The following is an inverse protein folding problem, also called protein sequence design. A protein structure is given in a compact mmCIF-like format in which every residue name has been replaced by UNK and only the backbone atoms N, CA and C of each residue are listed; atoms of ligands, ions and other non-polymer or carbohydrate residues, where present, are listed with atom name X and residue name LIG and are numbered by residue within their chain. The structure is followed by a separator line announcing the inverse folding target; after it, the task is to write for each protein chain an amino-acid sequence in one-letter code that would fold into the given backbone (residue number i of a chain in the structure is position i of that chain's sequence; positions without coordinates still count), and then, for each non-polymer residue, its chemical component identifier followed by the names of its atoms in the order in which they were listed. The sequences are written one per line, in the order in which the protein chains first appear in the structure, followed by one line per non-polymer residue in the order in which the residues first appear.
data_IF_831621823112
#
_entry.id   IF_831621823112
#
_cell.length_a   1.000
_cell.length_b   1.000
_cell.length_c   1.000
_cell.angle_alpha   90.00
_cell.angle_beta   90.00
_cell.angle_gamma   90.00
#
_symmetry.space_group_name_H-M   'P 1'
#
loop_
_entity.id
_entity.type
_entity.pdbx_description
1 polymer ?
#
# COMPACT_ATOMS: atom_id res chain seq x y z
N UNK A 1 2.11 -4.60 -1.55
CA UNK A 1 0.86 -3.17 -1.10
C UNK A 1 1.24 -3.60 0.17
N UNK A 2 1.14 -2.34 1.20
CA UNK A 2 1.26 -2.12 2.28
C UNK A 2 0.09 -2.00 2.96
N UNK A 3 -0.55 -3.06 3.69
CA UNK A 3 -2.06 -2.94 4.26
C UNK A 3 -1.92 -2.75 5.66
N UNK A 4 -3.28 -1.85 6.00
CA UNK A 4 -2.77 -0.94 7.36
C UNK A 4 -4.13 -1.01 8.16
N UNK A 5 -4.13 -1.42 9.47
CA UNK A 5 -5.22 -1.24 10.68
C UNK A 5 -5.01 -0.27 11.36
N UNK A 6 -6.38 0.32 11.19
CA UNK A 6 -6.19 1.81 12.11
C UNK A 6 -6.64 1.17 13.41
N UNK A 7 -5.86 1.46 14.69
CA UNK A 7 -6.28 1.48 16.08
C UNK A 7 -6.90 2.69 16.32
N UNK A 8 -8.03 2.34 17.12
CA UNK A 8 -9.24 3.13 17.81
C UNK A 8 -8.54 3.45 19.36
N UNK A 9 -7.62 5.05 19.37
CA UNK A 9 -7.43 5.05 20.71
C UNK A 9 -8.82 5.41 21.82
N UNK A 10 -8.48 4.86 22.90
CA UNK A 10 -9.82 5.34 23.78
C UNK A 10 -9.09 6.27 24.53
N UNK A 11 -9.58 7.26 24.91
CA UNK A 11 -9.35 8.32 25.75
C UNK A 11 -9.00 8.43 27.45
N UNK A 12 -7.91 8.17 27.84
CA UNK A 12 -7.89 8.74 28.79
C UNK A 12 -7.63 9.24 29.75
N UNK A 13 -8.24 10.29 30.88
CA UNK A 13 -8.54 11.88 30.97
C UNK A 13 -7.65 11.86 32.67
N UNK A 14 -6.38 12.05 32.50
CA UNK A 14 -6.23 12.54 33.84
C UNK A 14 -5.03 14.10 34.05
N UNK A 15 -5.50 15.17 34.43
CA UNK A 15 -4.18 16.44 34.86
C UNK A 15 -3.44 16.19 35.70
N UNK A 16 -2.36 16.87 35.12
CA UNK A 16 -1.72 17.58 36.75
C UNK A 16 -0.49 18.10 36.28
N UNK A 17 -0.49 19.68 36.69
CA UNK A 17 1.49 19.83 36.59
C UNK A 17 2.25 20.56 35.88
N UNK A 18 2.55 21.64 35.13
CA UNK A 18 3.13 21.91 34.50
C UNK A 18 4.74 21.82 35.45
N UNK A 19 5.46 21.91 34.12
CA UNK A 19 7.06 22.58 34.27
C UNK A 19 7.94 22.26 32.78
N UNK A 20 8.45 23.42 32.70
CA UNK A 20 8.79 23.81 31.32
C UNK A 20 10.23 22.89 31.61
N UNK A 21 10.05 21.66 30.48
CA UNK A 21 11.81 20.53 30.29
C UNK A 21 12.34 21.17 28.77
N UNK A 22 13.99 21.26 29.06
CA UNK A 22 14.74 21.33 28.48
C UNK A 22 14.60 20.29 27.11
N UNK A 23 14.83 20.79 25.81
CA UNK A 23 14.95 19.88 25.14
C UNK A 23 16.19 18.91 25.15
N UNK A 24 15.82 17.36 25.69
CA UNK A 24 17.07 16.77 25.62
C UNK A 24 17.05 15.90 24.03
N UNK A 25 18.35 15.99 24.00
CA UNK A 25 18.90 15.00 22.45
C UNK A 25 18.13 13.69 22.59
N UNK A 26 17.70 13.29 21.42
CA UNK A 26 16.81 11.96 21.57
C UNK A 26 17.73 10.79 21.40
N UNK A 27 18.09 10.27 22.55
CA UNK A 27 18.69 9.08 22.42
C UNK A 27 18.48 7.63 21.03
N UNK A 28 19.36 7.11 20.43
CA UNK A 28 19.50 6.18 19.19
C UNK A 28 18.51 5.13 19.77
N UNK A 29 17.23 5.21 18.99
CA UNK A 29 16.33 4.11 19.29
C UNK A 29 16.96 2.76 19.35
N UNK A 30 16.05 2.48 20.57
CA UNK A 30 16.69 1.30 20.59
C UNK A 30 16.23 -0.14 19.68
N UNK A 31 17.24 -1.04 19.60
CA UNK A 31 16.62 -2.07 18.53
C UNK A 31 15.35 -3.13 19.48
N UNK A 32 14.25 -3.01 19.00
CA UNK A 32 12.99 -3.69 19.71
C UNK A 32 13.89 -5.54 19.38
N UNK A 33 13.56 -6.02 20.80
CA UNK A 33 14.24 -7.46 21.30
C UNK A 33 13.63 -8.17 20.82
N UNK A 34 12.34 -8.48 19.94
CA UNK A 34 11.75 -9.19 19.77
C UNK A 34 11.57 -9.98 18.02
N UNK A 35 11.51 -11.11 17.56
CA UNK A 35 11.87 -11.16 16.25
C UNK A 35 10.04 -10.95 15.55
N UNK A 36 9.86 -10.72 14.44
CA UNK A 36 8.27 -10.35 14.46
C UNK A 36 8.00 -10.92 12.84
N UNK A 37 6.94 -11.95 13.13
CA UNK A 37 6.21 -12.74 12.47
C UNK A 37 5.82 -11.81 11.23
N UNK A 38 6.27 -12.02 10.12
CA UNK A 38 5.31 -11.73 8.59
C UNK A 38 4.88 -12.65 8.12
N UNK A 39 3.14 -12.65 7.53
CA UNK A 39 2.91 -13.38 6.69
C UNK A 39 3.13 -12.97 5.10
N UNK A 40 4.05 -13.78 4.18
CA UNK A 40 4.57 -13.52 2.89
C UNK A 40 3.44 -14.51 2.24
N UNK A 41 3.19 -13.47 0.91
CA UNK A 41 2.41 -14.35 -0.14
C UNK A 41 3.03 -13.93 -1.62
N UNK A 42 4.60 -14.83 -1.79
CA UNK A 42 4.84 -14.41 -3.11
C UNK A 42 3.92 -14.13 -4.78
N UNK A 43 2.96 -14.89 -4.41
CA UNK A 43 2.02 -14.59 -5.71
C UNK A 43 2.49 -15.15 -6.82
N UNK A 44 1.81 -14.47 -7.83
CA UNK A 44 1.74 -15.07 -9.01
C UNK A 44 2.78 -14.57 -10.21
N UNK A 45 3.68 -14.89 -11.49
CA UNK A 45 4.34 -14.08 -12.76
C UNK A 45 6.21 -13.85 -11.95
N UNK A 46 5.99 -12.34 -12.05
CA UNK A 46 7.43 -12.20 -11.54
C UNK A 46 7.07 -11.36 -9.86
N UNK A 47 5.94 -12.14 -9.33
CA UNK A 47 5.70 -12.04 -7.48
C UNK A 47 7.09 -13.17 -6.91
N UNK A 48 7.22 -14.29 -7.34
CA UNK A 48 8.11 -14.83 -6.39
C UNK A 48 9.66 -13.90 -6.81
N UNK A 49 9.80 -13.98 -7.40
CA UNK A 49 11.26 -13.19 -7.99
C UNK A 49 11.56 -12.01 -6.89
N UNK A 50 10.52 -11.18 -7.26
CA UNK A 50 10.52 -9.50 -6.32
C UNK A 50 10.72 -10.16 -4.65
N UNK A 51 9.63 -11.22 -4.37
CA UNK A 51 9.66 -11.89 -3.22
C UNK A 51 10.78 -12.30 -2.96
N UNK A 52 11.94 -12.97 -3.29
CA UNK A 52 13.02 -13.48 -3.25
C UNK A 52 14.26 -12.35 -3.12
N UNK A 53 13.96 -11.31 -3.71
CA UNK A 53 14.83 -9.92 -3.62
C UNK A 53 14.41 -9.21 -2.28
N UNK A 54 13.51 -9.15 -1.82
CA UNK A 54 13.17 -8.65 -0.78
C UNK A 54 13.96 -9.60 0.48
N UNK A 55 13.38 -10.67 0.27
CA UNK A 55 13.95 -11.70 2.09
C UNK A 55 15.69 -11.48 1.44
N UNK A 56 16.60 -11.70 0.52
CA UNK A 56 17.69 -11.74 0.37
C UNK A 56 18.28 -10.41 1.05
N UNK A 57 17.89 -8.82 0.84
CA UNK A 57 17.67 -8.15 1.24
C UNK A 57 17.39 -7.51 2.61
N UNK A 58 16.54 -8.63 3.20
CA UNK A 58 15.97 -8.40 4.94
C UNK A 58 17.20 -9.05 5.77
N UNK A 59 17.33 -10.28 5.11
CA UNK A 59 18.62 -11.27 5.39
C UNK A 59 19.92 -10.65 5.63
N UNK A 60 20.52 -9.58 4.55
CA UNK A 60 21.85 -9.18 4.53
C UNK A 60 21.60 -7.61 5.94
N UNK A 61 20.45 -7.02 5.54
CA UNK A 61 20.64 -5.77 6.67
C UNK A 61 20.21 -6.21 7.58
N UNK A 62 20.03 -7.78 8.54
CA UNK A 62 19.48 -8.49 9.62
C UNK A 62 18.88 -8.05 10.32
N UNK A 63 17.63 -7.74 9.83
CA UNK A 63 16.24 -7.51 10.26
C UNK A 63 15.71 -8.89 10.51
N UNK A 64 15.20 -8.07 12.24
CA UNK A 64 14.59 -9.08 12.91
C UNK A 64 12.71 -9.51 12.73
N UNK A 65 12.70 -10.12 11.13
CA UNK A 65 11.22 -10.45 10.57
C UNK A 65 11.58 -11.76 10.44
N UNK A 66 11.03 -12.81 10.75
CA UNK A 66 10.09 -13.92 10.23
C UNK A 66 9.28 -13.64 9.19
N UNK A 67 9.62 -15.05 7.58
CA UNK A 67 9.06 -14.86 7.32
C UNK A 67 7.54 -16.32 7.16
N UNK A 68 6.38 -16.02 7.22
CA UNK A 68 5.70 -17.55 7.08
C UNK A 68 5.10 -17.23 5.56
N UNK A 69 5.81 -17.90 4.59
CA UNK A 69 4.78 -18.37 3.44
C UNK A 69 3.83 -19.47 3.15
N UNK A 70 2.72 -18.56 2.43
CA UNK A 70 1.55 -19.01 1.84
C UNK A 70 1.36 -19.10 0.06
N UNK A 71 1.51 -20.30 -0.40
CA UNK A 71 1.13 -20.10 -1.31
C UNK A 71 -0.19 -19.73 -1.71
N UNK A 72 -0.74 -18.66 -2.77
CA UNK A 72 -2.39 -18.30 -2.66
C UNK A 72 -2.17 -17.79 -4.48
N UNK A 73 -3.44 -18.31 -4.93
CA UNK A 73 -3.17 -17.76 -6.89
C UNK A 73 -4.65 -17.95 -6.95
N UNK A 74 -5.15 -16.95 -7.66
CA UNK A 74 -6.47 -17.87 -8.82
C UNK A 74 -6.05 -18.75 -9.88
N UNK A 75 -4.39 -18.89 -10.47
CA UNK A 75 -4.38 -19.35 -11.57
C UNK A 75 -4.02 -20.76 -11.40
N UNK A 76 -3.79 -20.88 -10.27
CA UNK A 76 -3.70 -22.44 -9.74
C UNK A 76 -4.09 -23.43 -8.27
N UNK A 77 -5.49 -23.03 -8.03
CA UNK A 77 -6.20 -22.92 -7.12
C UNK A 77 -5.73 -24.69 -6.50
N UNK A 78 -5.46 -25.38 -6.89
CA UNK A 78 -5.44 -26.96 -6.50
C UNK A 78 -4.38 -26.76 -5.30
N UNK A 79 -3.04 -25.33 -5.99
CA UNK A 79 -2.09 -25.53 -4.86
C UNK A 79 -2.57 -24.76 -3.86
N UNK A 80 -3.41 -23.40 -4.17
CA UNK A 80 -3.70 -22.36 -3.55
C UNK A 80 -4.01 -22.83 -2.33
N UNK A 81 -3.22 -22.13 -0.83
CA UNK A 81 -4.18 -22.35 0.28
C UNK A 81 -5.32 -21.45 0.80
N UNK A 82 -6.01 -22.05 1.52
CA UNK A 82 -7.62 -21.82 1.85
C UNK A 82 -7.11 -20.35 2.24
N UNK A 83 -8.76 -19.46 1.57
CA UNK A 83 -8.55 -18.07 2.00
C UNK A 83 -8.78 -17.67 3.88
N UNK A 84 -8.86 -18.71 4.33
CA UNK A 84 -9.22 -18.73 5.70
C UNK A 84 -8.14 -18.53 6.86
N UNK A 85 -7.09 -19.94 6.24
CA UNK A 85 -5.68 -19.70 6.82
C UNK A 85 -4.87 -18.54 6.72
N UNK A 86 -4.90 -18.14 5.35
CA UNK A 86 -4.01 -16.88 4.83
C UNK A 86 -4.81 -15.53 5.78
N UNK A 87 -5.83 -15.40 5.68
CA UNK A 87 -6.71 -14.47 6.42
C UNK A 87 -6.51 -14.42 7.95
N UNK A 88 -6.72 -15.54 8.68
CA UNK A 88 -5.90 -16.23 9.69
C UNK A 88 -4.62 -15.67 10.19
N UNK A 89 -3.55 -16.02 9.37
CA UNK A 89 -2.24 -16.08 9.73
C UNK A 89 -2.01 -14.42 9.45
N UNK A 90 -3.01 -13.61 8.71
CA UNK A 90 -2.42 -12.02 8.27
C UNK A 90 -3.21 -11.69 9.94
N UNK A 91 -4.15 -11.82 10.18
CA UNK A 91 -4.54 -11.51 11.22
C UNK A 91 -4.30 -11.76 12.66
N UNK A 92 -3.30 -13.00 12.92
CA UNK A 92 -2.40 -13.24 14.08
C UNK A 92 -1.43 -12.47 13.85
N UNK A 93 -0.76 -12.44 13.01
CA UNK A 93 0.70 -11.89 12.43
C UNK A 93 0.85 -10.55 12.69
N UNK A 94 -0.31 -9.48 11.89
CA UNK A 94 -1.16 -8.48 12.43
C UNK A 94 -0.03 -7.47 10.84
N UNK A 95 0.91 -8.28 10.25
CA UNK A 95 1.45 -7.73 8.80
C UNK A 95 1.72 -8.69 8.02
N UNK A 96 1.93 -8.37 6.60
CA UNK A 96 1.57 -9.23 5.51
C UNK A 96 2.88 -8.78 3.96
N UNK A 97 3.20 -9.31 4.19
CA UNK A 97 3.79 -9.11 2.58
C UNK A 97 3.30 -9.95 0.89
N UNK A 98 2.94 -9.39 0.68
CA UNK A 98 2.03 -9.61 -0.85
C UNK A 98 2.96 -9.25 -2.27
N UNK A 99 3.16 -10.24 -2.44
CA UNK A 99 3.33 -10.09 -4.16
C UNK A 99 2.05 -9.91 -5.26
N UNK A 100 2.23 -10.00 -6.65
CA UNK A 100 1.29 -9.80 -7.41
C UNK A 100 0.32 -10.87 -7.79
N UNK A 101 -1.08 -10.99 -7.06
CA UNK A 101 -1.96 -11.87 -7.73
C UNK A 101 -2.43 -11.78 -9.00
N UNK A 102 -2.35 -12.52 -9.81
CA UNK A 102 -2.71 -12.79 -11.19
C UNK A 102 -4.49 -13.00 -10.84
N UNK A 103 -5.34 -12.28 -11.67
CA UNK A 103 -6.50 -12.59 -11.92
C UNK A 103 -6.85 -12.63 -13.39
N UNK A 104 -7.90 -14.14 -13.51
CA UNK A 104 -8.39 -14.54 -14.86
C UNK A 104 -9.19 -13.43 -15.52
N UNK A 105 -9.39 -12.83 -16.87
CA UNK A 105 -10.10 -11.66 -17.32
C UNK A 105 -11.79 -12.66 -17.82
N UNK A 106 -12.18 -13.36 -16.92
CA UNK A 106 -12.86 -14.42 -17.12
C UNK A 106 -13.18 -15.26 -15.68
N UNK A 107 -14.02 -15.08 -15.32
CA UNK A 107 -14.58 -16.66 -14.09
C UNK A 107 -14.82 -17.66 -15.04
N UNK A 108 -14.59 -18.58 -15.02
CA UNK A 108 -15.16 -20.28 -15.53
C UNK A 108 -16.13 -20.85 -14.38
N UNK A 109 -16.19 -20.25 -13.03
CA UNK A 109 -16.85 -20.40 -11.89
C UNK A 109 -18.30 -19.69 -12.05
N UNK A 110 -18.50 -18.33 -12.93
CA UNK A 110 -19.33 -17.72 -12.74
C UNK A 110 -19.08 -16.49 -11.29
N UNK A 111 -17.98 -16.87 -10.19
CA UNK A 111 -17.65 -16.09 -9.61
C UNK A 111 -17.04 -14.30 -9.63
N UNK A 112 -17.45 -12.99 -10.18
CA UNK A 112 -17.28 -12.13 -9.80
C UNK A 112 -16.59 -11.57 -9.23
N UNK A 113 -15.85 -12.27 -7.97
CA UNK A 113 -15.14 -11.75 -7.17
C UNK A 113 -13.86 -12.33 -6.36
N UNK A 114 -12.74 -11.84 -6.84
CA UNK A 114 -11.07 -12.13 -7.24
C UNK A 114 -10.79 -12.42 -6.04
N UNK A 115 -10.25 -12.86 -5.60
CA UNK A 115 -9.31 -13.63 -4.50
C UNK A 115 -8.35 -12.27 -3.72
N UNK A 116 -8.10 -11.59 -4.55
CA UNK A 116 -7.67 -9.82 -4.06
C UNK A 116 -9.04 -9.11 -3.56
N UNK A 117 -10.21 -9.35 -3.90
CA UNK A 117 -11.29 -8.49 -3.55
C UNK A 117 -11.50 -9.61 -1.72
N UNK A 118 -11.51 -10.74 -2.12
CA UNK A 118 -11.72 -11.32 -0.84
C UNK A 118 -10.68 -10.83 -0.22
N UNK A 119 -10.04 -11.12 0.24
CA UNK A 119 -8.98 -10.63 1.07
C UNK A 119 -8.90 -9.39 1.52
N UNK A 120 -9.63 -8.46 0.87
CA UNK A 120 -9.44 -7.20 1.42
C UNK A 120 -10.44 -6.94 2.07
N UNK A 121 -11.90 -7.59 1.37
CA UNK A 121 -13.38 -7.45 2.42
C UNK A 121 -13.13 -8.50 3.66
N UNK A 122 -12.63 -9.35 3.99
CA UNK A 122 -12.10 -10.21 5.24
C UNK A 122 -11.45 -9.70 5.83
N UNK A 123 -10.54 -9.02 5.42
CA UNK A 123 -9.56 -8.47 6.58
C UNK A 123 -10.51 -6.69 6.57
N UNK A 124 -11.37 -6.10 5.97
CA UNK A 124 -11.99 -4.83 6.18
C UNK A 124 -10.89 -3.73 5.47
N UNK A 125 -10.22 -4.01 4.89
CA UNK A 125 -8.80 -3.36 4.47
C UNK A 125 -9.11 -2.49 3.17
N UNK A 126 -9.57 -1.56 4.29
CA UNK A 126 -10.57 -0.58 3.19
C UNK A 126 -9.33 1.02 2.47
N UNK A 127 -8.42 0.97 2.81
CA UNK A 127 -7.67 2.18 2.38
C UNK A 127 -6.52 1.76 1.82
N UNK A 128 -6.43 1.70 0.57
CA UNK A 128 -4.80 1.52 -0.09
C UNK A 128 -4.16 3.12 -0.03
N UNK A 129 -2.80 3.50 0.21
CA UNK A 129 -1.79 4.28 0.05
C UNK A 129 -1.16 3.96 -0.84
N UNK A 130 -1.24 4.76 -2.01
CA UNK A 130 -0.15 5.12 -3.09
C UNK A 130 0.40 5.79 -3.15
N UNK A 131 2.09 5.90 -2.62
CA UNK A 131 2.77 7.16 -3.04
C UNK A 131 3.89 7.58 -3.92
N UNK A 132 3.25 8.59 -4.85
CA UNK A 132 3.57 8.52 -6.51
C UNK A 132 4.57 9.93 -5.70
N UNK A 133 6.04 9.68 -5.86
CA UNK A 133 7.36 10.31 -5.64
C UNK A 133 8.56 10.29 -6.96
N UNK A 134 8.57 11.61 -7.49
CA UNK A 134 9.82 11.71 -7.99
C UNK A 134 11.49 11.06 -7.51
N UNK A 135 11.63 10.18 -7.96
CA UNK A 135 12.92 9.37 -7.36
C UNK A 135 14.50 10.18 -7.99
N UNK A 136 15.62 10.48 -7.01
CA UNK A 136 16.52 11.13 -7.52
C UNK A 136 16.83 10.49 -8.95
N UNK A 137 17.62 10.68 -9.95
CA UNK A 137 18.63 10.63 -11.36
C UNK A 137 17.49 9.56 -12.13
N UNK A 138 16.38 9.30 -11.94
CA UNK A 138 15.43 9.00 -12.83
C UNK A 138 14.82 9.81 -13.63
N UNK A 139 15.03 9.96 -15.06
CA UNK A 139 14.19 10.62 -16.33
C UNK A 139 13.12 11.15 -16.39
N UNK A 140 12.03 11.45 -15.65
CA UNK A 140 10.85 11.68 -15.95
C UNK A 140 10.38 12.52 -16.59
N UNK A 141 9.44 12.74 -17.19
CA UNK A 141 8.85 14.37 -18.48
C UNK A 141 8.07 15.00 -17.32
N UNK A 142 8.31 14.76 -15.90
CA UNK A 142 7.45 15.69 -14.53
C UNK A 142 8.47 15.20 -13.88
N UNK A 143 8.60 16.61 -13.14
CA UNK A 143 10.15 16.20 -11.89
C UNK A 143 9.22 17.19 -10.74
N UNK A 144 10.04 16.62 -9.71
CA UNK A 144 9.11 17.34 -8.34
C UNK A 144 7.99 16.86 -7.94
N UNK A 145 7.57 15.49 -8.32
CA UNK A 145 5.85 14.98 -8.05
C UNK A 145 6.29 14.79 -6.89
N UNK A 146 5.44 14.77 -5.59
CA UNK A 146 5.37 13.92 -4.56
C UNK A 146 3.94 14.20 -3.77
N UNK A 147 3.18 13.06 -4.23
CA UNK A 147 1.79 13.33 -4.11
C UNK A 147 0.85 11.90 -3.54
N UNK A 148 0.78 11.57 -2.81
CA UNK A 148 -0.03 10.48 -2.48
C UNK A 148 -1.74 10.22 -2.39
N UNK A 149 -2.36 9.28 -3.42
CA UNK A 149 -3.44 8.98 -3.65
C UNK A 149 -4.12 7.49 -2.36
N UNK A 150 -4.83 8.11 -1.65
CA UNK A 150 -5.46 7.19 -1.13
C UNK A 150 -7.02 6.82 -1.69
N UNK A 151 -7.40 5.45 -1.46
CA UNK A 151 -8.61 5.03 -2.11
C UNK A 151 -9.30 3.93 -1.73
N UNK A 152 -10.69 4.01 -1.72
CA UNK A 152 -11.58 3.07 -0.90
C UNK A 152 -11.06 1.65 -1.73
N UNK A 153 -11.17 0.54 -1.24
CA UNK A 153 -10.83 -0.61 -1.58
C UNK A 153 -12.17 -1.29 -1.44
N UNK A 154 -13.31 -1.32 -0.67
CA UNK A 154 -14.07 -2.09 -0.12
C UNK A 154 -15.62 -1.98 -0.94
N UNK A 155 -15.60 -1.42 -1.59
CA UNK A 155 -17.12 -0.78 -2.11
C UNK A 155 -17.02 0.27 -3.49
N UNK A 156 -17.86 1.07 -4.30
CA UNK A 156 -17.62 1.24 -5.81
C UNK A 156 -17.47 0.53 -6.75
N UNK A 157 -16.64 0.22 -7.62
CA UNK A 157 -16.33 -0.23 -8.70
C UNK A 157 -16.07 -1.68 -7.74
N UNK A 158 -15.69 -2.24 -7.08
CA UNK A 158 -15.29 -3.33 -5.96
C UNK A 158 -16.46 -3.93 -5.76
N UNK A 159 -17.68 -3.79 -5.48
CA UNK A 159 -18.69 -4.24 -5.42
C UNK A 159 -19.27 -5.48 -6.46
N UNK A 160 -18.50 -5.93 -7.09
CA UNK A 160 -19.01 -7.09 -8.18
C UNK A 160 -20.20 -7.19 -7.90
N UNK A 161 -21.20 -6.22 -8.64
CA UNK A 161 -22.43 -6.94 -8.55
C UNK A 161 -23.14 -6.93 -10.27
N UNK A 162 -23.10 -7.70 -10.87
CA UNK A 162 -22.93 -7.76 -12.38
C UNK A 162 -24.34 -8.69 -12.44
N UNK A 163 -24.86 -8.06 -13.57
CA UNK A 163 -26.01 -9.31 -14.19
C UNK A 163 -26.01 -8.40 -15.79
N UNK A 164 -26.72 -9.70 -16.92
CA UNK A 164 -26.83 -9.78 -17.65
C UNK A 164 -28.18 -9.90 -17.64
N UNK A 165 -29.12 -8.71 -17.89
CA UNK A 165 -31.03 -8.76 -17.87
C UNK A 165 -31.14 -9.50 -18.89
N UNK A 166 -30.71 -9.32 -20.39
CA UNK A 166 -31.02 -9.69 -21.40
C UNK A 166 -30.01 -9.96 -22.57
N UNK A 167 -30.14 -10.93 -23.16
CA UNK A 167 -28.85 -11.23 -24.00
C UNK A 167 -27.85 -9.56 -24.67
N UNK A 168 -26.75 -9.07 -24.29
CA UNK A 168 -26.56 -8.56 -25.00
C UNK A 168 -26.19 -7.33 -24.15
N UNK A 169 -27.25 -7.37 -22.61
CA UNK A 169 -27.74 -6.11 -21.83
C UNK A 169 -27.08 -6.61 -20.48
N UNK A 170 -25.46 -5.62 -19.87
CA UNK A 170 -24.78 -5.83 -19.10
C UNK A 170 -25.30 -4.77 -17.74
N UNK A 171 -25.88 -5.13 -17.22
CA UNK A 171 -25.55 -4.20 -15.49
C UNK A 171 -24.94 -4.06 -14.90
N UNK A 172 -23.92 -3.09 -14.34
CA UNK A 172 -23.09 -3.07 -13.46
C UNK A 172 -23.34 -2.50 -11.78
N UNK A 173 -23.85 -2.75 -11.13
CA UNK A 173 -23.96 -2.07 -9.96
C UNK A 173 -23.01 -1.37 -8.97
N UNK A 174 -22.32 -0.63 -9.07
CA UNK A 174 -22.01 0.46 -8.17
C UNK A 174 -22.44 1.30 -6.91
N UNK A 175 -21.77 -0.05 -6.00
CA UNK A 175 -22.57 0.65 -4.14
C UNK A 175 -21.54 1.73 -3.50
N UNK A 176 -22.41 2.58 -3.38
CA UNK A 176 -21.86 3.62 -2.45
C UNK A 176 -21.96 4.13 -1.46
N UNK A 177 -21.42 3.74 0.28
CA UNK A 177 -22.35 3.86 1.44
C UNK A 177 -21.73 5.51 2.30
N UNK A 178 -22.01 5.97 3.01
CA UNK A 178 -21.93 7.33 3.63
C UNK A 178 -20.64 6.66 5.27
N UNK A 179 -20.99 5.60 5.33
CA UNK A 179 -20.29 5.31 6.63
C UNK A 179 -18.89 4.87 5.67
N UNK A 180 -18.38 3.99 4.43
CA UNK A 180 -17.41 3.72 3.96
C UNK A 180 -16.76 4.84 3.57
N UNK A 181 -17.39 6.00 2.95
CA UNK A 181 -17.03 7.39 2.42
C UNK A 181 -16.75 8.43 3.32
N UNK A 182 -17.59 8.01 4.77
CA UNK A 182 -16.64 8.84 6.00
C UNK A 182 -15.55 8.34 6.24
N UNK A 183 -14.91 6.91 7.09
CA UNK A 183 -13.97 6.44 7.46
C UNK A 183 -13.08 6.49 6.20
N UNK A 184 -12.96 6.70 5.11
CA UNK A 184 -12.01 7.10 4.11
C UNK A 184 -11.53 8.52 4.04
N UNK A 185 -12.65 9.17 4.24
CA UNK A 185 -12.19 10.76 4.35
C UNK A 185 -11.23 10.89 5.82
N UNK A 186 -11.55 10.99 6.82
CA UNK A 186 -11.52 10.69 8.08
C UNK A 186 -9.23 10.15 7.96
N UNK A 187 -9.76 8.88 7.24
CA UNK A 187 -8.51 8.27 7.24
C UNK A 187 -7.51 9.31 6.54
N UNK A 188 -7.98 9.90 5.21
CA UNK A 188 -7.05 10.89 4.48
C UNK A 188 -6.31 12.02 5.34
N UNK A 189 -7.35 12.57 6.13
CA UNK A 189 -7.22 14.09 6.92
C UNK A 189 -6.15 13.42 8.04
N UNK A 190 -6.39 12.50 8.48
CA UNK A 190 -5.72 11.89 9.83
C UNK A 190 -4.16 11.32 8.96
N UNK A 191 -4.24 10.74 7.90
CA UNK A 191 -2.94 10.58 7.47
C UNK A 191 -2.12 11.63 7.26
N UNK A 192 -2.97 13.09 5.99
CA UNK A 192 -2.29 13.88 5.68
C UNK A 192 -1.74 15.08 6.61
N UNK A 193 -2.29 15.16 7.98
CA UNK A 193 -2.05 15.37 9.68
C UNK A 193 -0.73 15.05 10.13
N UNK A 194 -0.18 13.67 10.46
CA UNK A 194 0.58 12.84 10.58
C UNK A 194 1.44 12.93 10.09
N UNK A 195 1.62 13.02 8.08
CA UNK A 195 2.56 13.40 7.16
C UNK A 195 2.92 14.76 7.12
N UNK A 196 2.43 15.99 7.68
CA UNK A 196 2.76 17.05 7.25
C UNK A 196 2.24 17.99 5.75
N UNK A 197 1.07 17.10 5.23
CA UNK A 197 0.56 17.43 4.34
C UNK A 197 -0.43 18.23 4.67
N UNK A 198 -0.64 19.36 3.54
CA UNK A 198 -1.21 20.89 3.43
C UNK A 198 -2.38 20.87 2.89
N UNK A 199 -2.91 19.73 2.02
CA UNK A 199 -3.93 19.86 1.45
C UNK A 199 -4.47 18.57 1.33
N UNK A 200 -5.65 18.17 1.19
CA UNK A 200 -6.09 16.71 0.92
C UNK A 200 -7.33 17.34 -0.48
N UNK A 201 -7.38 16.29 -1.24
CA UNK A 201 -8.19 16.22 -2.79
C UNK A 201 -9.23 15.50 -2.76
N UNK A 202 -10.31 15.52 -2.88
CA UNK A 202 -11.24 14.60 -3.09
C UNK A 202 -11.58 14.73 -4.52
N UNK A 203 -11.47 13.42 -4.79
CA UNK A 203 -11.35 13.38 -6.64
C UNK A 203 -12.62 12.47 -6.59
N UNK A 204 -13.56 12.69 -7.87
CA UNK A 204 -15.08 12.46 -8.21
C UNK A 204 -15.22 12.79 -9.44
N UNK A 205 -16.58 12.48 -9.67
CA UNK A 205 -17.29 12.41 -10.84
C UNK A 205 -19.02 12.95 -10.51
N UNK A 206 -18.87 13.81 -9.18
CA UNK A 206 -20.51 13.72 -9.16
C UNK A 206 -21.28 14.69 -9.96
N UNK A 207 -20.88 15.24 -11.09
CA UNK A 207 -21.67 16.17 -11.94
C UNK A 207 -22.29 15.05 -13.01
N UNK A 208 -21.78 14.21 -12.74
CA UNK A 208 -22.83 12.84 -13.58
C UNK A 208 -23.52 12.11 -12.70
N UNK A 209 -22.73 11.12 -11.78
CA UNK A 209 -23.46 10.44 -10.64
C UNK A 209 -23.56 11.22 -9.35
N UNK A 210 -24.57 12.09 -9.22
CA UNK A 210 -25.36 13.24 -8.50
C UNK A 210 -25.58 12.40 -7.27
N UNK A 211 -25.70 10.82 -7.45
CA UNK A 211 -26.17 10.46 -6.13
C UNK A 211 -24.65 9.67 -5.45
N UNK A 212 -24.41 8.57 -6.08
CA UNK A 212 -23.32 7.61 -5.44
C UNK A 212 -22.38 9.01 -5.29
N UNK A 213 -21.25 9.28 -6.24
CA UNK A 213 -20.03 9.97 -5.68
C UNK A 213 -20.30 11.67 -5.50
N UNK A 214 -22.08 11.58 -5.62
CA UNK A 214 -22.53 12.98 -4.62
C UNK A 214 -22.52 12.64 -3.15
N UNK A 215 -22.69 11.66 -3.07
CA UNK A 215 -22.82 11.02 -1.38
C UNK A 215 -21.62 10.93 -0.75
N UNK A 216 -20.35 10.40 -1.66
CA UNK A 216 -19.21 10.94 -1.61
C UNK A 216 -18.42 12.32 -1.37
N UNK A 217 -18.59 13.49 -1.98
CA UNK A 217 -18.36 14.48 -1.79
C UNK A 217 -18.73 15.16 -0.73
N UNK A 218 -20.16 14.83 -0.20
CA UNK A 218 -20.65 15.35 0.62
C UNK A 218 -20.65 14.77 1.98
N UNK A 219 -20.20 13.51 2.20
CA UNK A 219 -19.31 12.82 3.09
C UNK A 219 -17.78 12.91 3.51
N UNK A 220 -17.25 13.74 2.36
CA UNK A 220 -15.66 14.29 2.11
C UNK A 220 -15.64 16.12 3.23
N UNK A 221 -16.77 16.53 2.82
CA UNK A 221 -17.02 17.68 3.27
C UNK A 221 -17.74 17.83 4.53
N UNK A 222 -18.46 16.98 5.08
CA UNK A 222 -18.82 16.82 6.23
C UNK A 222 -17.69 16.59 7.01
N UNK A 223 -16.37 15.84 6.76
CA UNK A 223 -14.82 15.18 7.60
C UNK A 223 -14.35 16.85 7.35
N UNK A 224 -14.39 17.62 8.75
CA UNK A 224 -13.60 18.85 8.73
C UNK A 224 -11.93 19.31 7.89
N UNK A 225 -12.41 20.04 6.92
CA UNK A 225 -11.42 21.04 6.36
C UNK A 225 -11.07 21.02 4.84
N UNK A 226 -12.19 20.58 4.35
CA UNK A 226 -11.63 20.53 2.56
C UNK A 226 -11.82 21.66 1.62
N UNK A 227 -11.09 22.49 1.11
CA UNK A 227 -11.07 23.59 0.45
C UNK A 227 -10.54 22.83 -1.23
N UNK A 228 -11.77 23.34 -1.74
CA UNK A 228 -11.28 22.81 -3.20
C UNK A 228 -10.13 23.33 -4.53
N UNK A 229 -9.65 22.65 -5.03
CA UNK A 229 -8.76 22.81 -6.25
C UNK A 229 -8.60 21.85 -7.11
N UNK A 230 -8.96 21.43 -8.23
CA UNK A 230 -8.85 20.69 -9.13
C UNK A 230 -8.04 20.37 -10.64
N UNK A 231 -7.23 19.30 -11.28
CA UNK A 231 -6.44 19.25 -12.24
C UNK A 231 -5.81 17.96 -12.30
N UNK A 232 -6.01 17.55 -13.52
CA UNK A 232 -5.85 15.84 -14.07
C UNK A 232 -4.11 15.88 -14.25
N UNK A 233 -3.52 14.21 -14.19
CA UNK A 233 -3.02 13.62 -15.28
C UNK A 233 -2.60 12.24 -15.02
N UNK A 234 -2.29 11.42 -15.64
CA UNK A 234 -2.17 9.56 -15.83
C UNK A 234 -1.02 9.11 -16.53
N UNK A 235 0.11 8.31 -16.14
CA UNK A 235 0.35 7.04 -17.26
C UNK A 235 1.51 7.21 -17.47
N UNK A 236 2.29 5.95 -18.34
CA UNK A 236 2.10 4.62 -17.66
C UNK A 236 3.64 4.29 -18.19
N UNK A 237 4.18 2.92 -18.02
CA UNK A 237 4.58 1.89 -17.20
C UNK A 237 5.50 1.06 -17.26
N UNK A 238 6.68 0.43 -16.87
CA UNK A 238 7.21 -0.89 -16.89
C UNK A 238 8.06 -1.31 -15.52
N UNK A 239 7.98 -2.47 -14.96
CA UNK A 239 8.62 -3.14 -14.29
C UNK A 239 9.81 -3.29 -13.30
N UNK A 240 9.71 -2.78 -12.02
CA UNK A 240 11.19 -2.61 -10.79
C UNK A 240 10.96 -2.67 -9.80
N UNK A 241 11.89 -3.53 -9.26
CA UNK A 241 11.85 -3.99 -7.32
C UNK A 241 11.40 -2.77 -6.47
N UNK A 242 12.06 -1.42 -6.63
CA UNK A 242 11.84 -0.28 -6.22
C UNK A 242 10.56 -0.08 -5.59
N UNK A 243 9.44 -0.44 -5.93
CA UNK A 243 8.18 -0.42 -5.87
C UNK A 243 8.11 -1.52 -4.41
N UNK A 244 8.14 -2.76 -4.44
CA UNK A 244 8.27 -3.75 -3.53
C UNK A 244 9.45 -3.12 -2.10
N UNK A 245 10.64 -2.63 -2.90
CA UNK A 245 11.74 -2.54 -1.91
C UNK A 245 11.02 -1.66 -0.40
N UNK A 246 10.41 -0.52 -1.12
CA UNK A 246 9.72 0.68 -0.62
C UNK A 246 8.06 0.41 0.11
N UNK A 247 7.36 -0.74 -0.57
CA UNK A 247 6.52 -1.61 0.23
C UNK A 247 7.49 -2.24 1.84
N UNK A 248 8.56 -2.73 1.89
CA UNK A 248 9.17 -3.52 2.96
C UNK A 248 9.90 -2.21 3.82
N UNK A 249 10.42 -0.99 3.22
CA UNK A 249 11.07 0.02 3.71
C UNK A 249 8.85 0.50 4.89
N UNK A 250 7.91 0.96 4.36
CA UNK A 250 6.86 1.40 4.77
C UNK A 250 6.10 -0.04 6.14
N UNK A 251 6.25 -0.71 5.61
CA UNK A 251 5.89 -2.32 6.40
C UNK A 251 6.96 -1.96 8.06
N UNK A 252 8.17 -1.67 7.83
CA UNK A 252 9.00 -1.57 9.04
C UNK A 252 8.62 -0.23 9.81
N UNK A 253 8.49 0.70 8.42
CA UNK A 253 8.27 1.74 9.74
C UNK A 253 6.74 1.45 10.52
N UNK A 254 5.34 0.64 9.89
CA UNK A 254 4.53 0.76 10.45
C UNK A 254 4.51 -0.22 12.02
N UNK A 255 5.69 -1.29 11.70
CA UNK A 255 6.21 -2.44 13.13
C UNK A 255 7.44 -1.46 14.02
N UNK A 256 7.07 -0.11 13.71
CA UNK A 256 8.25 0.73 14.70
C UNK A 256 9.32 0.41 14.22
N UNK A 257 9.84 -0.49 13.35
CA UNK A 257 11.26 -0.73 13.05
C UNK A 257 12.08 0.45 11.90
N UNK A 258 11.49 1.96 12.24
CA UNK A 258 12.22 2.82 11.50
C UNK A 258 13.01 3.17 11.28
N UNK A 259 14.57 2.44 11.71
CA UNK A 259 15.73 2.79 11.58
C UNK A 259 16.08 1.93 10.21
N UNK A 260 15.25 0.39 10.41
CA UNK A 260 15.35 -0.39 8.64
C UNK A 260 14.66 0.34 8.02
N UNK A 261 13.45 0.77 7.87
CA UNK A 261 12.86 1.53 7.33
C UNK A 261 13.33 2.53 6.26
N UNK A 262 14.21 3.35 7.16
CA UNK A 262 14.80 4.25 6.48
C UNK A 262 16.60 4.14 6.18
N UNK A 263 17.19 2.74 6.24
CA UNK A 263 18.29 2.33 5.93
C UNK A 263 18.31 1.71 4.27
N UNK A 264 16.70 1.13 4.41
CA UNK A 264 16.62 0.83 2.89
C UNK A 264 15.95 1.90 2.15
N UNK A 265 15.31 2.65 2.52
CA UNK A 265 15.06 3.92 2.01
C UNK A 265 16.35 4.62 1.42
N UNK A 266 17.01 4.88 2.03
CA UNK A 266 18.28 5.96 2.09
C UNK A 266 19.28 5.12 1.22
N UNK A 267 19.28 3.92 0.99
CA UNK A 267 20.16 3.15 0.23
C UNK A 267 19.35 3.21 -1.12
N UNK A 268 18.49 2.66 -1.67
CA UNK A 268 17.71 2.69 -2.68
C UNK A 268 17.80 4.34 -3.28
N UNK A 269 17.32 5.12 -2.46
CA UNK A 269 17.89 7.02 -3.13
C UNK A 269 19.08 7.31 -3.79
N UNK A 270 20.55 6.13 -3.10
CA UNK A 270 21.79 6.52 -3.29
C UNK A 270 22.05 5.68 -4.69
N UNK A 271 21.51 4.39 -4.83
CA UNK A 271 21.56 3.34 -6.17
C UNK A 271 20.67 4.30 -7.05
N UNK A 272 19.87 4.68 -6.98
CA UNK A 272 19.02 5.64 -8.25
C UNK A 272 19.59 7.09 -8.25
N UNK A 273 20.18 7.95 -7.69
CA UNK A 273 20.58 9.15 -7.75
C UNK A 273 21.99 8.58 -8.33
N UNK A 274 22.68 7.92 -8.26
CA UNK A 274 23.91 7.70 -8.62
C UNK A 274 23.90 6.92 -10.52
N UNK A 275 23.03 6.62 -10.30
CA UNK A 275 21.77 6.41 -11.68
C UNK A 275 22.52 4.88 -12.53
N UNK A 276 23.76 4.43 -12.08
CA UNK A 276 24.75 3.40 -12.61
C UNK A 276 24.04 2.06 -13.01
N UNK A 277 22.92 1.54 -12.16
CA UNK A 277 22.17 0.37 -11.88
C UNK A 277 20.98 0.91 -12.19
N UNK A 278 20.52 0.67 -13.33
CA UNK A 278 19.05 1.16 -13.52
C UNK A 278 18.36 0.11 -14.54
N UNK A 279 17.27 -0.25 -13.66
CA UNK A 279 16.29 -1.26 -14.81
C UNK A 279 15.52 -1.02 -15.51
N UNK A 280 15.17 -1.59 -16.81
CA UNK A 280 14.54 -0.99 -18.51
C UNK A 280 13.98 -0.12 -18.42
N UNK A 281 12.68 0.18 -17.21
CA UNK A 281 11.52 1.45 -16.73
C UNK A 281 12.24 2.41 -16.57
N UNK A 282 13.53 2.55 -16.07
CA UNK A 282 14.10 3.41 -15.36
C UNK A 282 15.04 3.96 -16.70
N UNK A 283 15.23 3.68 -17.90
CA UNK A 283 15.75 3.75 -19.07
C UNK A 283 17.39 3.02 -19.11
N UNK A 284 17.65 2.14 -18.28
CA UNK A 284 18.82 1.62 -18.11
C UNK A 284 18.40 0.06 -19.14
N UNK A 285 19.85 -1.40 -18.24
CA UNK A 285 19.56 -2.25 -18.60
C UNK A 285 20.13 -3.75 -17.84
N UNK A 286 19.97 -2.88 -16.54
CA UNK A 286 20.30 -3.79 -15.30
C UNK A 286 18.94 -4.66 -15.24
N UNK A 287 19.45 -5.51 -14.71
CA UNK A 287 18.14 -6.77 -13.85
C UNK A 287 17.63 -6.14 -12.85
N UNK A 288 16.34 -7.28 -12.64
CA UNK A 288 16.23 -7.14 -10.65
C UNK A 288 17.55 -7.47 -9.92
N UNK A 289 18.21 -8.52 -10.23
CA UNK A 289 19.10 -9.13 -9.55
C UNK A 289 20.42 -8.20 -9.03
N UNK A 290 20.79 -7.41 -9.94
CA UNK A 290 21.87 -6.57 -10.11
C UNK A 290 21.36 -4.93 -9.46
N UNK A 291 20.25 -4.79 -9.76
CA UNK A 291 19.88 -3.41 -8.91
C UNK A 291 19.90 -4.37 -7.38
N UNK A 292 19.14 -5.45 -7.09
CA UNK A 292 18.83 -5.70 -5.52
C UNK A 292 20.34 -6.06 -4.88
N UNK A 293 21.25 -6.48 -5.74
CA UNK A 293 23.00 -6.11 -4.92
C UNK A 293 23.62 -5.12 -5.00
N UNK A 294 23.21 -3.82 -6.05
CA UNK A 294 23.28 -2.69 -5.73
C UNK A 294 22.53 -2.17 -4.53
N UNK A 295 21.25 -2.40 -4.15
CA UNK A 295 20.64 -1.67 -3.42
C UNK A 295 21.41 -2.29 -1.95
N UNK A 296 21.99 -3.24 -1.84
CA UNK A 296 21.97 -3.86 -0.76
C UNK A 296 23.89 -3.67 -0.46
N UNK A 297 24.85 -3.35 -1.13
CA UNK A 297 25.80 -2.67 -1.45
C UNK A 297 26.08 -1.18 -0.92
N UNK A 298 24.46 -0.51 -0.94
CA UNK A 298 24.63 1.14 -0.66
C UNK A 298 24.03 1.29 0.80
N UNK A 299 23.61 0.10 1.44
CA UNK A 299 23.08 -0.32 2.80
C UNK A 299 24.18 0.14 3.84
N UNK A 300 25.29 0.33 3.87
CA UNK A 300 26.97 0.69 4.48
C UNK A 300 26.75 2.14 4.48
#
# INVERSE_FOLDING_TARGET
MVLWRGEDSKEDKRKTGGQVRRCQEQAPVSRPEGRTTCTLIPGDGVGPELVYSVQEVFKAAGIPVDFEPFFFSEVNPTLSAPLEDVAGSITRNGICLKGILSTPDYSHTGELQTLNMKLRNELDLYANVVHVKSLPGIKCRHQNVDAVIIREQTEGEYSALEHECVPGVVECLKIVTRQKSKRIAKFAFDYATKNNRKKVTAVHKANIMKLGDGLFLKSCQEVSGARHTFSEAVGKNVANPTAMLLCGAKMLNHVNLQYYGDMIRNAINRVLKAGKVKTKDLGGQSTTNEFTYAVIHNMR
#
